data_IF_155945304879
#
_entry.id   IF_155945304879
#
_cell.length_a   1.000
_cell.length_b   1.000
_cell.length_c   1.000
_cell.angle_alpha   90.00
_cell.angle_beta   90.00
_cell.angle_gamma   90.00
#
_symmetry.space_group_name_H-M   'P 1'
#
loop_
_entity.id
_entity.type
_entity.pdbx_description
1 polymer ?
#
# COMPACT_ATOMS: atom_id res chain seq x y z
N UNK A 1 6.74 4.30 -20.75
CA UNK A 1 6.11 3.15 -20.27
C UNK A 1 5.66 3.87 -18.96
N UNK A 2 4.13 4.20 -18.53
CA UNK A 2 3.99 5.02 -17.60
C UNK A 2 4.38 4.22 -16.82
N UNK A 3 4.95 4.48 -15.31
CA UNK A 3 4.69 3.35 -14.31
C UNK A 3 3.87 3.41 -13.29
N UNK A 4 3.06 2.91 -13.55
CA UNK A 4 1.56 2.61 -12.65
C UNK A 4 1.86 2.72 -11.31
N UNK A 5 1.91 3.68 -10.82
CA UNK A 5 2.01 3.78 -9.25
C UNK A 5 0.60 3.71 -8.71
N UNK A 6 0.45 2.69 -7.55
CA UNK A 6 -0.74 2.38 -7.04
C UNK A 6 -1.90 2.99 -6.41
N UNK A 7 -0.83 4.50 -6.27
CA UNK A 7 -1.33 5.27 -5.03
C UNK A 7 -2.25 6.92 -6.36
N UNK A 8 -1.87 6.86 -7.41
CA UNK A 8 -1.98 7.59 -8.47
C UNK A 8 -3.41 7.22 -8.98
N UNK A 9 -3.76 6.33 -9.41
CA UNK A 9 -5.10 5.86 -9.79
C UNK A 9 -5.74 5.51 -8.85
N UNK A 10 -5.97 5.69 -7.12
CA UNK A 10 -6.66 6.12 -6.47
C UNK A 10 -6.81 7.09 -6.12
N UNK A 11 -5.86 8.15 -6.34
CA UNK A 11 -6.19 9.74 -6.37
C UNK A 11 -6.72 9.97 -7.50
N UNK A 12 -6.95 9.57 -8.61
CA UNK A 12 -7.48 9.82 -9.61
C UNK A 12 -8.91 9.36 -9.67
N UNK A 13 -9.25 8.24 -9.26
CA UNK A 13 -10.66 7.46 -9.04
C UNK A 13 -11.48 8.54 -7.81
N UNK A 14 -10.82 8.68 -6.51
CA UNK A 14 -11.09 10.19 -5.67
C UNK A 14 -11.93 10.75 -6.53
N UNK A 15 -11.09 11.17 -6.97
CA UNK A 15 -11.02 13.06 -7.64
C UNK A 15 -12.73 12.54 -8.56
N UNK A 16 -12.49 11.31 -9.23
CA UNK A 16 -13.62 11.85 -10.33
C UNK A 16 -14.72 11.05 -10.15
N UNK A 17 -15.20 10.17 -8.94
CA UNK A 17 -16.01 9.24 -8.89
C UNK A 17 -16.77 9.92 -7.68
N UNK A 18 -15.81 10.23 -6.41
CA UNK A 18 -16.78 10.94 -5.39
C UNK A 18 -15.93 12.90 -5.51
N UNK A 19 -15.18 13.37 -6.33
CA UNK A 19 -14.88 14.85 -5.62
C UNK A 19 -13.71 14.90 -5.03
N UNK A 20 -13.03 14.28 -4.38
CA UNK A 20 -12.35 14.04 -3.34
C UNK A 20 -11.14 14.40 -3.47
N UNK A 21 -10.71 15.52 -3.31
CA UNK A 21 -8.85 16.15 -3.78
C UNK A 21 -7.66 15.67 -2.46
N UNK A 22 -6.96 14.93 -3.13
CA UNK A 22 -5.87 14.69 -2.22
C UNK A 22 -4.29 15.34 -2.65
N UNK A 23 -4.91 16.29 -1.50
CA UNK A 23 -3.35 17.59 -2.01
C UNK A 23 -2.24 17.01 -1.63
N UNK A 24 -2.19 15.55 -0.86
CA UNK A 24 -0.26 15.13 -0.68
C UNK A 24 -0.74 14.04 -0.88
N UNK A 25 0.01 13.03 -1.60
CA UNK A 25 0.59 11.73 -1.76
C UNK A 25 1.73 11.40 -2.06
N UNK A 26 1.74 10.19 -1.29
CA UNK A 26 3.70 9.53 -1.29
C UNK A 26 3.12 8.49 -1.61
N UNK A 27 3.68 7.76 -2.60
CA UNK A 27 3.26 5.94 -2.85
C UNK A 27 4.61 5.81 -2.50
N UNK A 28 4.62 4.56 -1.14
CA UNK A 28 5.56 3.89 -0.72
C UNK A 28 6.65 2.69 -1.35
N UNK A 29 5.98 2.53 -2.51
CA UNK A 29 6.61 1.72 -3.62
C UNK A 29 7.73 2.41 -4.70
N UNK A 30 7.17 3.40 -4.70
CA UNK A 30 8.02 4.66 -5.94
C UNK A 30 9.05 5.14 -5.20
N UNK A 31 8.96 5.64 -3.31
CA UNK A 31 9.38 5.66 -3.12
C UNK A 31 10.88 4.77 -2.62
N UNK A 32 10.50 3.59 -2.44
CA UNK A 32 11.73 2.80 -1.81
C UNK A 32 12.17 2.44 -3.35
N UNK A 33 11.66 2.24 -4.44
CA UNK A 33 12.38 2.13 -5.50
C UNK A 33 13.36 3.35 -6.43
N UNK A 34 12.98 4.28 -5.74
CA UNK A 34 13.56 5.69 -6.02
C UNK A 34 14.92 5.56 -5.11
N UNK A 35 15.00 5.23 -3.95
CA UNK A 35 15.82 5.28 -3.24
C UNK A 35 17.01 4.19 -2.99
N UNK A 36 16.39 2.64 -3.48
CA UNK A 36 16.77 1.63 -3.61
C UNK A 36 16.89 0.66 -5.33
N UNK A 37 17.39 1.14 -5.89
CA UNK A 37 16.76 0.81 -7.30
C UNK A 37 17.16 -0.43 -7.76
N UNK A 38 18.26 -1.14 -7.24
CA UNK A 38 18.99 -2.15 -7.63
C UNK A 38 18.22 -3.31 -6.64
N UNK A 39 17.85 -2.64 -5.66
CA UNK A 39 17.29 -4.02 -4.71
C UNK A 39 15.58 -4.00 -4.78
N UNK A 40 15.03 -2.87 -5.65
CA UNK A 40 13.54 -2.76 -5.79
C UNK A 40 13.62 -3.13 -6.87
N UNK A 41 14.36 -3.38 -7.84
CA UNK A 41 13.82 -3.26 -9.60
C UNK A 41 12.63 -4.12 -9.61
N UNK A 42 11.93 -4.96 -9.11
CA UNK A 42 10.97 -6.04 -9.81
C UNK A 42 9.42 -5.26 -9.30
N UNK A 43 9.44 -4.07 -8.57
CA UNK A 43 7.97 -3.43 -8.05
C UNK A 43 7.22 -4.27 -6.97
N UNK A 44 8.17 -4.52 -5.60
CA UNK A 44 8.40 -4.93 -4.90
C UNK A 44 6.50 -4.73 -4.32
N UNK A 45 5.79 -5.79 -3.63
CA UNK A 45 4.14 -5.74 -2.85
C UNK A 45 4.65 -5.12 -1.48
N UNK A 46 3.60 -4.80 -0.81
CA UNK A 46 3.64 -4.37 0.02
C UNK A 46 4.28 -5.37 1.56
N UNK A 47 4.08 -6.37 1.44
CA UNK A 47 4.30 -7.29 2.65
C UNK A 47 6.25 -7.95 1.83
N UNK A 48 6.32 -7.42 0.75
CA UNK A 48 8.08 -7.58 0.74
C UNK A 48 8.79 -6.22 0.86
N UNK A 49 7.95 -5.53 0.90
CA UNK A 49 8.83 -3.86 1.74
C UNK A 49 8.52 -3.77 3.05
N UNK A 50 7.93 -4.07 3.88
CA UNK A 50 7.37 -4.47 5.39
C UNK A 50 8.51 -5.38 5.43
N UNK A 51 9.09 -5.89 5.38
CA UNK A 51 9.97 -7.11 5.83
C UNK A 51 11.42 -6.41 5.71
N UNK A 52 11.40 -6.19 4.30
CA UNK A 52 12.57 -5.48 4.16
C UNK A 52 13.19 -4.12 5.02
N UNK A 53 12.01 -3.34 4.63
CA UNK A 53 12.78 -2.08 5.04
C UNK A 53 12.29 -1.64 6.69
N UNK A 54 11.15 -2.41 7.65
CA UNK A 54 11.26 -2.37 8.63
C UNK A 54 10.87 -3.75 9.60
N UNK A 55 11.40 -4.81 8.96
CA UNK A 55 11.33 -6.00 9.42
C UNK A 55 9.40 -6.97 10.15
N UNK A 56 8.79 -5.91 9.05
CA UNK A 56 7.54 -6.68 9.45
C UNK A 56 7.25 -7.94 9.04
N UNK A 57 6.86 -9.18 9.61
CA UNK A 57 6.08 -10.27 9.08
C UNK A 57 4.99 -10.17 9.36
N UNK A 58 4.42 -9.54 7.45
CA UNK A 58 3.00 -10.32 7.36
C UNK A 58 2.63 -11.88 6.77
N UNK A 59 1.30 -12.09 6.92
CA UNK A 59 1.03 -12.94 6.59
C UNK A 59 -0.14 -12.12 5.66
N UNK A 60 -0.99 -13.02 4.39
CA UNK A 60 -1.63 -12.45 3.52
C UNK A 60 -2.27 -13.98 2.90
N UNK A 61 -3.34 -13.76 4.62
CA UNK A 61 -4.28 -15.20 3.76
C UNK A 61 -5.07 -15.02 2.48
N UNK A 62 -4.59 -15.81 0.93
CA UNK A 62 -5.55 -15.38 -0.20
C UNK A 62 -7.00 -14.84 0.04
N UNK A 63 -7.49 -16.34 0.93
CA UNK A 63 -9.18 -15.77 0.79
C UNK A 63 -9.37 -14.41 1.57
N UNK A 64 -8.71 -13.70 2.30
CA UNK A 64 -9.55 -12.82 2.52
C UNK A 64 -8.92 -11.79 1.97
N UNK A 65 -7.54 -11.65 1.06
CA UNK A 65 -7.47 -10.73 -0.63
C UNK A 65 -8.12 -10.87 -1.52
N UNK A 66 -8.86 -11.70 -1.95
CA UNK A 66 -10.01 -12.15 -2.69
C UNK A 66 -11.01 -12.09 -2.36
N UNK A 67 -11.68 -12.17 -1.08
CA UNK A 67 -12.93 -11.50 -0.23
C UNK A 67 -13.84 -10.78 -1.15
N UNK A 68 -14.97 -10.28 -0.89
CA UNK A 68 -15.62 -9.61 -1.41
C UNK A 68 -15.39 -8.28 -0.26
N UNK A 69 -14.55 -7.08 -0.86
CA UNK A 69 -14.09 -6.14 -0.27
C UNK A 69 -15.33 -4.63 -0.67
N UNK A 70 -16.52 -5.09 -1.80
CA UNK A 70 -17.69 -4.26 -1.95
C UNK A 70 -18.44 -4.45 -1.11
N UNK A 71 -18.23 -5.34 0.34
CA UNK A 71 -19.34 -6.52 1.16
C UNK A 71 -19.71 -4.65 1.97
N UNK A 72 -20.82 -4.54 1.92
CA UNK A 72 -21.65 -3.17 2.74
C UNK A 72 -21.03 -3.22 4.59
N UNK A 73 -20.96 -4.35 5.00
CA UNK A 73 -20.46 -5.18 6.21
C UNK A 73 -18.62 -5.64 5.55
N UNK A 74 -18.10 -5.37 6.56
CA UNK A 74 -16.35 -6.12 6.24
C UNK A 74 -16.94 -7.39 7.83
N UNK A 75 -16.06 -8.47 7.40
CA UNK A 75 -15.92 -9.54 8.52
C UNK A 75 -14.66 -9.38 9.15
N UNK A 76 -14.89 -10.05 10.40
CA UNK A 76 -13.68 -9.66 11.06
C UNK A 76 -12.05 -9.93 10.94
N UNK A 77 -11.77 -10.30 9.69
CA UNK A 77 -10.77 -11.08 8.80
C UNK A 77 -10.54 -9.82 7.98
N UNK A 78 -11.39 -9.40 7.52
CA UNK A 78 -11.06 -7.91 6.43
C UNK A 78 -10.96 -7.40 7.01
N UNK A 79 -11.26 -6.75 8.62
CA UNK A 79 -11.25 -6.07 9.30
C UNK A 79 -9.76 -5.87 9.90
N UNK A 80 -9.14 -6.98 10.28
CA UNK A 80 -7.98 -7.17 10.83
C UNK A 80 -7.04 -7.10 9.64
N UNK A 81 -6.88 -7.80 8.18
CA UNK A 81 -6.72 -7.74 7.41
C UNK A 81 -6.19 -6.55 6.85
N UNK A 82 -7.48 -5.13 7.12
CA UNK A 82 -6.91 -3.87 6.40
C UNK A 82 -6.02 -3.09 7.47
N UNK A 83 -6.51 -3.56 8.55
CA UNK A 83 -5.44 -3.01 9.61
C UNK A 83 -4.66 -3.22 9.74
N UNK A 84 -3.85 -4.51 9.86
CA UNK A 84 -2.57 -4.53 9.30
C UNK A 84 -1.88 -4.20 8.31
N UNK A 85 -2.35 -4.40 7.07
CA UNK A 85 -1.79 -2.90 5.93
C UNK A 85 -1.39 -1.41 6.31
N UNK A 86 -2.55 -1.01 7.23
CA UNK A 86 -2.71 0.24 7.48
C UNK A 86 -1.41 0.36 8.23
N UNK A 87 -0.82 -0.45 9.27
CA UNK A 87 -0.01 -0.61 9.92
C UNK A 87 1.36 -0.58 9.35
N UNK A 88 1.58 -1.63 8.21
CA UNK A 88 2.65 -1.96 7.51
C UNK A 88 2.74 -0.48 6.96
N UNK A 89 2.45 0.17 6.24
CA UNK A 89 2.36 1.33 4.97
C UNK A 89 2.68 2.87 5.98
N UNK A 90 1.99 2.77 6.96
CA UNK A 90 2.23 3.61 8.27
C UNK A 90 4.08 3.50 8.79
N UNK A 91 4.32 1.96 8.89
CA UNK A 91 5.72 1.89 9.78
C UNK A 91 6.25 1.98 7.68
N UNK A 92 6.48 1.42 7.05
CA UNK A 92 7.11 2.08 5.93
C UNK A 92 7.56 3.59 5.24
N UNK A 93 6.13 4.17 5.52
CA UNK A 93 6.27 5.06 4.98
C UNK A 93 6.90 6.79 6.17
N UNK A 94 6.89 5.87 7.71
CA UNK A 94 7.33 6.55 8.57
C UNK A 94 8.98 6.31 8.40
N UNK A 95 9.32 5.24 7.76
CA UNK A 95 10.94 4.93 7.55
C UNK A 95 11.60 5.90 6.33
N UNK A 96 10.45 5.88 5.27
CA UNK A 96 10.97 6.69 4.28
C UNK A 96 10.55 7.77 4.34
N UNK A 97 9.80 8.66 4.73
CA UNK A 97 9.40 10.07 5.07
C UNK A 97 9.84 10.42 5.58
N UNK A 98 10.45 10.42 6.79
CA UNK A 98 11.52 11.16 8.28
C UNK A 98 13.02 11.08 7.51
N UNK A 99 13.55 12.26 7.23
CA UNK A 99 14.48 12.67 7.25
C UNK A 99 15.68 11.98 8.44
#
# INVERSE_FOLDING_TARGET
MANKYMVGDDVSKLRNEYGLICTSTADIQALAMSRWPLQFCRMPGLKSLAYQLVGLSMEKPMHVCRSNWEARVLDKKQIEYACINAYACYKIGHRLLKK
#
